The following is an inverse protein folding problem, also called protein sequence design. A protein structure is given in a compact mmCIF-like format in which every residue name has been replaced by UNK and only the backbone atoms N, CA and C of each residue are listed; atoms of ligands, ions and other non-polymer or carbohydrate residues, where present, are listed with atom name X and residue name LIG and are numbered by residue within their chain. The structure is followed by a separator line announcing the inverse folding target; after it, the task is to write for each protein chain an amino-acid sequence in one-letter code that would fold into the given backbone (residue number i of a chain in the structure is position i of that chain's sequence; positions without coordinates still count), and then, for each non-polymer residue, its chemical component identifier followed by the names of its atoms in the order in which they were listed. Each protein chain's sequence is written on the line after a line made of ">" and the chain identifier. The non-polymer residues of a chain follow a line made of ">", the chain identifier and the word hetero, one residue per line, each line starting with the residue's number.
data_IF_153081228785
#
_entry.id   IF_153081228785
#
_cell.length_a   1.000
_cell.length_b   1.000
_cell.length_c   1.000
_cell.angle_alpha   90.00
_cell.angle_beta   90.00
_cell.angle_gamma   90.00
#
_symmetry.space_group_name_H-M   'P 1'
#
loop_
_entity.id
_entity.type
_entity.pdbx_description
1 polymer ?
#
# COMPACT_ATOMS: atom_id res chain seq x y z
N UNK A 1 -18.56 -36.10 24.57
CA UNK A 1 -18.45 -35.32 24.58
C UNK A 1 -18.13 -34.82 24.26
N UNK A 2 -17.36 -34.74 23.73
CA UNK A 2 -17.17 -33.74 23.54
C UNK A 2 -17.03 -32.34 23.86
N UNK A 3 -17.29 -32.98 23.46
CA UNK A 3 -16.73 -31.97 23.31
C UNK A 3 -16.67 -31.41 23.78
N UNK A 4 -16.61 -30.98 24.53
CA UNK A 4 -16.44 -30.39 23.64
C UNK A 4 -16.12 -29.65 24.04
N UNK A 5 -15.42 -30.20 24.41
CA UNK A 5 -14.64 -29.60 24.17
C UNK A 5 -14.69 -28.75 23.44
N UNK A 6 -14.90 -28.53 23.56
CA UNK A 6 -14.40 -27.78 23.03
C UNK A 6 -14.38 -27.38 23.29
N UNK A 7 -14.25 -27.51 23.81
CA UNK A 7 -13.67 -26.65 24.01
C UNK A 7 -13.06 -26.58 24.62
N UNK A 8 -12.88 -26.19 25.05
CA UNK A 8 -11.77 -26.09 25.66
C UNK A 8 -11.22 -25.23 25.30
N UNK A 9 -10.52 -26.00 24.91
CA UNK A 9 -9.30 -25.40 24.26
C UNK A 9 -10.01 -24.69 23.45
N UNK A 10 -11.14 -23.49 23.67
CA UNK A 10 -11.47 -23.03 22.76
C UNK A 10 -11.64 -21.38 23.09
N UNK A 11 -11.37 -20.88 23.84
CA UNK A 11 -10.45 -19.81 24.30
C UNK A 11 -9.66 -19.16 23.13
N UNK A 12 -8.82 -20.32 23.00
CA UNK A 12 -7.29 -20.63 22.09
C UNK A 12 -8.41 -20.03 20.48
N UNK A 13 -9.13 -20.88 20.81
CA UNK A 13 -9.97 -21.76 19.00
C UNK A 13 -10.81 -20.49 19.07
N UNK A 14 -10.88 -19.68 19.42
CA UNK A 14 -12.29 -18.56 19.41
C UNK A 14 -11.25 -17.22 18.89
N UNK A 15 -9.57 -17.03 19.41
CA UNK A 15 -9.52 -15.77 18.90
C UNK A 15 -8.88 -16.64 17.42
N UNK A 16 -8.79 -17.84 17.32
CA UNK A 16 -8.16 -18.32 15.71
C UNK A 16 -9.28 -18.07 14.99
N UNK A 17 -10.45 -18.16 14.98
CA UNK A 17 -11.71 -17.97 14.06
C UNK A 17 -11.93 -16.58 13.82
N UNK A 18 -11.40 -15.31 14.22
CA UNK A 18 -11.49 -14.22 14.27
C UNK A 18 -10.52 -14.13 12.64
N UNK A 19 -11.44 -14.03 11.48
CA UNK A 19 -10.86 -13.49 10.57
C UNK A 19 -9.28 -12.70 10.29
N UNK A 20 -8.63 -12.93 9.71
CA UNK A 20 -6.81 -12.66 9.46
C UNK A 20 -7.44 -11.25 8.97
N UNK A 21 -8.20 -10.98 7.82
CA UNK A 21 -8.34 -9.57 7.37
C UNK A 21 -9.16 -8.50 8.68
N UNK A 22 -9.56 -9.07 9.82
CA UNK A 22 -9.89 -8.50 10.42
C UNK A 22 -8.86 -8.01 11.16
N UNK A 23 -7.88 -8.53 11.28
CA UNK A 23 -6.90 -8.59 12.62
C UNK A 23 -5.36 -7.49 12.15
N UNK A 24 -5.35 -7.50 10.44
CA UNK A 24 -4.88 -6.65 10.13
C UNK A 24 -5.79 -5.30 9.89
N UNK A 25 -6.36 -5.47 9.54
CA UNK A 25 -7.49 -4.13 9.19
C UNK A 25 -7.44 -3.30 10.98
N UNK A 26 -7.48 -3.92 12.03
CA UNK A 26 -7.66 -3.50 13.38
C UNK A 26 -6.44 -2.88 13.79
N UNK A 27 -4.71 -3.52 13.35
CA UNK A 27 -3.78 -3.28 13.57
C UNK A 27 -3.18 -1.91 12.72
N UNK A 28 -3.72 -2.02 11.58
CA UNK A 28 -3.47 -0.71 10.72
C UNK A 28 -4.03 0.08 10.64
N UNK A 29 -5.20 0.25 11.77
CA UNK A 29 -5.96 1.77 12.06
C UNK A 29 -5.32 1.75 13.10
N UNK A 30 -4.94 1.16 14.22
CA UNK A 30 -4.51 1.21 15.27
C UNK A 30 -2.81 2.30 15.06
N UNK A 31 -2.49 1.50 14.05
CA UNK A 31 -0.84 2.75 13.36
C UNK A 31 -0.96 3.23 12.81
N UNK A 32 -2.28 4.12 11.96
CA UNK A 32 -2.46 4.76 11.02
C UNK A 32 -1.35 4.68 9.87
N UNK A 33 -1.36 3.59 9.49
CA UNK A 33 -0.33 3.61 8.17
C UNK A 33 -1.25 2.84 6.79
N UNK A 34 -0.96 3.53 5.88
CA UNK A 34 -1.08 4.03 4.81
C UNK A 34 -0.69 2.41 4.01
N UNK A 35 -1.26 1.59 3.43
CA UNK A 35 -1.34 0.02 3.29
C UNK A 35 -2.49 0.19 1.60
N UNK A 36 -1.66 -0.31 0.72
CA UNK A 36 -2.11 -0.33 -0.52
C UNK A 36 -1.48 -1.95 -1.34
N UNK A 37 -2.56 -2.22 -2.20
CA UNK A 37 -2.30 -3.65 -2.77
C UNK A 37 -2.26 -3.42 -4.45
N UNK A 38 -1.66 -3.73 -5.30
CA UNK A 38 -1.42 -3.51 -6.28
C UNK A 38 -0.91 -4.27 -7.22
N UNK A 39 -1.14 -4.42 -8.79
CA UNK A 39 -0.94 -5.08 -9.53
C UNK A 39 0.47 -4.97 -10.16
N UNK A 40 1.41 -5.72 -10.65
CA UNK A 40 2.55 -5.34 -11.16
C UNK A 40 2.29 -5.48 -12.42
N UNK A 41 0.94 -4.44 -13.46
CA UNK A 41 1.55 -3.98 -14.49
C UNK A 41 1.49 -2.95 -15.13
N UNK A 42 1.54 -2.93 -16.22
CA UNK A 42 1.99 -1.63 -16.95
C UNK A 42 1.54 -0.03 -16.20
N UNK A 43 0.15 -0.28 -15.39
CA UNK A 43 -0.10 1.09 -14.63
C UNK A 43 -0.19 1.26 -13.10
N UNK A 44 0.29 -0.30 -12.97
CA UNK A 44 0.57 -0.28 -11.38
C UNK A 44 -1.03 -0.61 -10.47
N UNK A 45 -1.69 -1.03 -10.95
CA UNK A 45 -3.23 -1.19 -10.93
C UNK A 45 -3.66 -1.20 -9.59
N UNK A 46 -3.96 -0.14 -9.01
CA UNK A 46 -4.50 -0.14 -7.41
C UNK A 46 -5.90 -0.92 -7.41
N UNK A 47 -5.53 -2.21 -6.37
CA UNK A 47 -6.87 -3.22 -6.31
C UNK A 47 -7.17 -2.58 -4.96
N UNK A 48 -6.52 -2.27 -3.84
CA UNK A 48 -7.26 -1.92 -3.06
C UNK A 48 -6.27 -1.25 -2.13
N UNK A 49 -6.74 -0.39 -0.83
CA UNK A 49 -6.05 0.58 -0.14
C UNK A 49 -6.95 1.05 1.16
N UNK A 50 -6.02 0.94 2.42
CA UNK A 50 -6.99 1.48 3.34
C UNK A 50 -7.32 3.03 3.02
N UNK A 51 -7.82 3.29 4.47
CA UNK A 51 -8.42 5.26 4.48
C UNK A 51 -7.29 5.95 4.66
N UNK A 52 -5.80 5.40 5.65
CA UNK A 52 -4.57 6.13 5.54
C UNK A 52 -4.28 6.37 4.12
N UNK A 53 -4.14 5.87 2.93
CA UNK A 53 -4.02 5.81 1.59
C UNK A 53 -4.39 6.95 1.37
N UNK A 54 -6.10 7.29 1.15
CA UNK A 54 -6.83 8.20 0.54
C UNK A 54 -6.44 9.38 1.64
N UNK A 55 -6.40 9.54 3.01
CA UNK A 55 -6.50 10.61 3.51
C UNK A 55 -4.92 10.66 3.30
N UNK A 56 -3.77 10.34 3.21
CA UNK A 56 -2.78 10.84 2.06
C UNK A 56 -1.97 11.10 1.30
N UNK A 57 -2.64 11.07 0.04
CA UNK A 57 -3.04 11.69 -0.88
C UNK A 57 -4.24 12.77 -1.37
N UNK A 58 -4.66 12.68 0.59
CA UNK A 58 -5.80 13.93 0.30
C UNK A 58 -6.86 13.92 -1.00
N UNK A 59 -7.53 12.49 -1.29
CA UNK A 59 -8.34 12.15 -2.08
C UNK A 59 -9.30 11.19 -1.62
N UNK A 60 -10.74 11.96 -1.93
CA UNK A 60 -12.42 10.91 -1.51
C UNK A 60 -11.70 9.89 -2.00
N UNK A 61 -12.35 8.37 -1.59
CA UNK A 61 -12.13 7.58 -2.50
C UNK A 61 -12.63 7.17 -3.66
N UNK A 62 -13.91 7.71 -3.79
CA UNK A 62 -14.83 7.91 -4.63
C UNK A 62 -14.33 8.57 -5.99
N UNK A 63 -14.16 9.77 -5.29
CA UNK A 63 -13.42 11.05 -6.47
C UNK A 63 -11.91 10.29 -7.14
N UNK A 64 -11.29 9.57 -6.56
CA UNK A 64 -9.98 8.94 -6.83
C UNK A 64 -10.23 7.52 -7.95
N UNK A 65 -10.85 6.89 -7.48
CA UNK A 65 -11.81 6.04 -8.52
C UNK A 65 -12.38 6.85 -9.76
N UNK A 66 -13.06 7.70 -10.00
CA UNK A 66 -13.73 8.13 -10.79
C UNK A 66 -12.80 8.83 -11.46
N UNK A 67 -11.75 9.83 -11.48
CA UNK A 67 -10.93 10.37 -12.01
C UNK A 67 -9.72 9.78 -12.58
N UNK A 68 -8.88 8.86 -12.07
CA UNK A 68 -8.01 7.99 -11.90
C UNK A 68 -8.47 6.58 -12.54
N UNK A 69 -8.66 5.98 -12.69
CA UNK A 69 -9.43 4.87 -12.71
C UNK A 69 -8.85 3.55 -12.09
N UNK A 70 -8.46 3.87 -10.38
CA UNK A 70 -7.28 3.34 -10.11
C UNK A 70 -6.30 3.04 -10.55
N UNK A 71 -5.43 3.97 -11.29
CA UNK A 71 -4.47 3.68 -12.34
C UNK A 71 -3.44 4.82 -12.06
N UNK A 72 -2.33 4.36 -11.19
CA UNK A 72 -1.72 5.32 -10.67
C UNK A 72 -0.65 5.59 -11.76
N UNK A 73 -0.53 5.44 -12.74
CA UNK A 73 -0.01 5.84 -14.17
C UNK A 73 -0.27 7.51 -14.35
N UNK A 74 -1.92 7.07 -14.10
CA UNK A 74 -2.57 8.44 -15.04
C UNK A 74 -2.57 9.31 -13.42
N UNK A 75 -2.18 8.98 -12.36
CA UNK A 75 -2.06 9.55 -10.99
C UNK A 75 -0.87 10.66 -11.42
N UNK A 76 0.14 9.89 -11.77
CA UNK A 76 1.24 10.62 -11.99
C UNK A 76 1.42 11.33 -13.14
N UNK A 77 0.72 11.52 -14.09
CA UNK A 77 1.00 11.85 -15.20
C UNK A 77 1.20 13.53 -15.55
N UNK A 78 1.14 14.02 -14.23
CA UNK A 78 1.84 15.55 -14.10
C UNK A 78 2.69 15.10 -13.46
N UNK A 79 3.49 14.43 -13.75
CA UNK A 79 4.66 14.23 -12.48
C UNK A 79 5.58 12.85 -12.87
N UNK A 80 5.91 13.37 -14.24
CA UNK A 80 6.49 12.26 -15.17
C UNK A 80 7.77 11.53 -14.30
N UNK A 81 8.79 12.60 -14.10
CA UNK A 81 9.92 12.08 -13.48
C UNK A 81 9.71 11.19 -11.82
N UNK A 82 8.57 11.57 -11.24
CA UNK A 82 8.49 10.50 -10.39
C UNK A 82 7.96 9.34 -10.57
N UNK A 83 6.87 9.54 -11.54
CA UNK A 83 6.58 8.37 -12.31
C UNK A 83 7.76 7.11 -12.95
N UNK A 84 8.89 7.75 -13.77
CA UNK A 84 9.72 6.98 -14.13
C UNK A 84 10.58 6.38 -13.10
N UNK A 85 10.98 7.40 -11.84
CA UNK A 85 11.59 7.09 -10.58
C UNK A 85 10.84 5.78 -9.97
N UNK A 86 9.67 5.71 -9.73
CA UNK A 86 8.89 4.59 -9.44
C UNK A 86 9.11 3.39 -10.16
N UNK A 87 8.64 3.55 -11.52
CA UNK A 87 8.70 2.01 -12.55
C UNK A 87 10.21 1.54 -12.91
N UNK A 88 10.94 2.32 -12.68
CA UNK A 88 12.79 1.94 -12.51
C UNK A 88 12.99 1.03 -11.51
N UNK A 89 12.61 1.69 -10.01
CA UNK A 89 13.08 0.93 -9.26
C UNK A 89 12.19 -0.26 -8.98
N UNK A 90 10.92 -0.40 -9.28
CA UNK A 90 10.35 -1.45 -9.16
C UNK A 90 10.81 -2.71 -10.39
N UNK A 91 11.17 -1.86 -11.57
CA UNK A 91 11.57 -3.47 -12.24
C UNK A 91 12.91 -3.18 -12.29
N UNK A 92 13.38 -2.72 -11.86
CA UNK A 92 15.35 -3.19 -11.08
C UNK A 92 15.07 -4.06 -9.74
N UNK A 93 14.42 -3.81 -8.86
CA UNK A 93 14.15 -4.87 -8.08
C UNK A 93 13.43 -6.15 -8.56
N UNK A 94 12.70 -6.09 -9.18
CA UNK A 94 12.29 -7.34 -10.02
C UNK A 94 13.56 -8.42 -10.88
N UNK A 95 14.16 -7.58 -11.47
CA UNK A 95 14.80 -7.62 -12.50
C UNK A 95 16.20 -8.72 -11.64
N UNK A 96 16.62 -7.98 -10.47
CA UNK A 96 17.40 -8.28 -9.57
C UNK A 96 16.83 -9.76 -8.78
N UNK A 97 15.56 -10.20 -8.62
CA UNK A 97 15.32 -11.08 -8.06
C UNK A 97 14.94 -10.74 -6.54
N UNK A 98 14.46 -9.26 -6.21
CA UNK A 98 14.71 -8.86 -5.13
C UNK A 98 13.49 -8.95 -4.21
N UNK A 99 13.03 -8.92 -3.28
CA UNK A 99 11.65 -9.62 -2.24
C UNK A 99 10.87 -8.26 -2.62
N UNK A 100 11.30 -7.14 -3.06
CA UNK A 100 10.50 -5.79 -2.94
C UNK A 100 11.56 -4.62 -2.84
N UNK A 101 10.94 -3.55 -2.50
CA UNK A 101 12.10 -2.30 -2.66
C UNK A 101 11.44 -1.17 -1.66
N UNK A 102 12.44 -0.12 -1.32
CA UNK A 102 12.29 1.19 -0.82
C UNK A 102 12.47 1.99 -1.97
N UNK A 103 11.84 3.32 -1.10
CA UNK A 103 12.02 4.43 -2.34
C UNK A 103 11.30 5.58 -1.46
N UNK A 104 12.27 6.73 -1.34
CA UNK A 104 11.39 8.14 -1.22
C UNK A 104 10.93 8.99 -2.60
N UNK A 105 9.86 9.04 -2.43
CA UNK A 105 9.33 9.96 -3.49
C UNK A 105 8.21 11.09 -3.01
N UNK A 106 8.06 11.50 -3.85
CA UNK A 106 6.79 12.88 -3.52
C UNK A 106 5.82 12.61 -4.08
N UNK A 107 5.14 12.83 -3.57
CA UNK A 107 3.86 12.20 -3.97
C UNK A 107 2.47 13.73 -4.14
N UNK A 108 1.72 14.22 -5.11
CA UNK A 108 1.25 15.39 -5.34
C UNK A 108 -0.32 15.02 -4.84
N UNK A 109 -0.55 16.03 -4.11
CA UNK A 109 -2.13 15.51 -3.20
C UNK A 109 -2.93 16.35 -3.76
N UNK A 110 -4.56 16.05 -4.10
CA UNK A 110 -5.33 16.56 -4.34
C UNK A 110 -5.50 18.57 -4.28
N UNK A 111 -4.63 18.89 -2.98
CA UNK A 111 -4.73 20.23 -3.19
C UNK A 111 -3.81 21.22 -3.57
N UNK A 112 -2.80 19.64 -4.71
CA UNK A 112 -1.41 20.41 -5.23
C UNK A 112 -0.71 20.68 -4.35
N UNK A 113 -0.23 20.55 -3.00
CA UNK A 113 0.96 20.24 -2.30
C UNK A 113 1.92 19.06 -2.51
N UNK A 114 2.80 18.96 -2.30
CA UNK A 114 3.11 17.66 -2.47
C UNK A 114 3.66 17.31 -0.69
N UNK A 115 3.80 16.45 -0.58
CA UNK A 115 4.28 15.46 0.62
C UNK A 115 5.34 14.36 0.49
N UNK A 116 6.63 14.51 0.93
CA UNK A 116 7.63 13.16 0.98
C UNK A 116 7.00 12.04 1.28
N UNK A 117 7.37 11.08 0.91
CA UNK A 117 6.80 9.58 1.24
C UNK A 117 7.92 8.60 1.21
N UNK A 118 7.79 7.65 1.80
CA UNK A 118 9.09 6.51 1.99
C UNK A 118 7.80 5.39 1.52
N UNK A 119 7.87 4.45 0.22
CA UNK A 119 7.27 3.45 -0.20
C UNK A 119 8.49 2.62 0.82
N UNK A 120 7.52 1.57 1.04
CA UNK A 120 8.14 -0.15 1.80
C UNK A 120 7.04 -0.98 1.31
N UNK A 121 7.67 -1.68 0.16
CA UNK A 121 7.33 -2.30 -1.27
C UNK A 121 7.56 -3.39 -1.20
N UNK A 122 6.34 -5.00 -0.69
CA UNK A 122 7.11 -6.04 -0.93
C UNK A 122 6.16 -6.71 -2.02
N UNK A 123 6.75 -7.93 -2.88
CA UNK A 123 6.47 -8.41 -3.87
C UNK A 123 5.69 -9.57 -3.36
N UNK A 124 4.45 -9.63 -3.19
CA UNK A 124 4.20 -11.22 -3.19
C UNK A 124 3.56 -12.63 -3.87
N UNK A 125 3.76 -13.80 -3.54
CA UNK A 125 3.86 -14.88 -4.35
C UNK A 125 2.09 -15.09 -4.34
N UNK A 126 1.22 -14.09 -5.12
CA UNK A 126 0.26 -14.03 -5.42
C UNK A 126 0.25 -13.17 -6.60
N UNK A 127 -0.55 -14.11 -7.64
CA UNK A 127 -0.69 -13.41 -8.91
C UNK A 127 -2.27 -13.33 -9.56
N UNK A 128 -2.66 -11.86 -9.96
CA UNK A 128 -4.12 -12.07 -10.70
C UNK A 128 -3.78 -11.71 -12.13
N UNK A 129 -4.73 -12.94 -12.93
CA UNK A 129 -4.40 -12.52 -14.64
C UNK A 129 -3.19 -12.72 -14.97
N UNK A 130 -2.87 -13.10 -14.58
CA UNK A 130 -0.97 -13.72 -14.98
C UNK A 130 0.41 -12.12 -14.06
N UNK A 131 -0.56 -11.13 -13.40
CA UNK A 131 0.44 -10.12 -12.45
C UNK A 131 0.63 -10.47 -11.47
N UNK A 132 1.72 -10.29 -11.26
CA UNK A 132 1.80 -10.26 -9.77
C UNK A 132 1.53 -8.93 -8.75
N UNK A 133 1.43 -9.78 -7.78
CA UNK A 133 0.98 -8.83 -6.63
C UNK A 133 1.94 -8.02 -5.69
N UNK A 134 1.72 -6.76 -5.22
CA UNK A 134 2.22 -5.95 -4.31
C UNK A 134 1.69 -5.16 -3.30
N UNK A 135 2.15 -5.49 -2.19
CA UNK A 135 1.44 -4.51 -1.12
C UNK A 135 2.61 -3.05 -1.01
N UNK A 136 2.05 -2.68 -0.74
CA UNK A 136 2.77 -1.00 -0.19
C UNK A 136 2.53 -0.38 1.03
N UNK A 137 3.28 0.32 1.94
CA UNK A 137 3.35 1.31 2.84
C UNK A 137 3.93 2.05 2.91
N UNK A 138 2.95 3.30 2.84
CA UNK A 138 3.78 4.71 2.48
C UNK A 138 3.69 5.69 4.01
N UNK A 139 4.92 6.03 3.92
CA UNK A 139 5.03 7.00 5.59
C UNK A 139 5.28 8.21 4.80
N UNK A 140 4.67 8.91 5.77
CA UNK A 140 4.51 10.73 5.64
C UNK A 140 6.28 10.81 6.49
N UNK A 141 7.28 11.46 5.22
CA UNK A 141 8.49 11.46 6.14
C UNK A 141 8.49 13.15 5.96
N UNK A 142 7.59 14.44 6.03
CA UNK A 142 7.73 15.48 5.77
C UNK A 142 8.91 15.70 6.70
N UNK A 143 8.15 15.92 8.37
CA UNK A 143 9.06 16.32 9.32
C UNK A 143 10.58 15.89 9.50
N UNK A 144 11.18 14.76 8.77
CA UNK A 144 12.19 14.35 8.43
C UNK A 144 13.23 15.12 7.80
N UNK A 145 12.41 14.71 6.31
CA UNK A 145 13.17 15.76 5.43
C UNK A 145 13.43 17.19 5.78
N UNK A 146 12.18 18.02 6.60
CA UNK A 146 12.59 19.24 6.63
C UNK A 146 13.91 19.29 7.77
N UNK A 147 13.87 18.24 8.72
CA UNK A 147 15.22 18.40 9.97
C UNK A 147 16.52 17.83 8.72
N UNK A 148 16.40 16.94 8.01
CA UNK A 148 17.64 16.87 7.01
C UNK A 148 18.44 17.75 6.32
N UNK A 149 17.12 18.80 5.95
CA UNK A 149 17.72 20.25 5.83
C UNK A 149 18.13 21.55 6.33
N UNK A 150 17.97 21.42 7.77
CA UNK A 150 18.63 22.10 8.86
C UNK A 150 19.72 21.72 8.93
#
# INVERSE_FOLDING_TARGET
>A
MTDQRHDDTHAGDAASIIPAEYEYSTLMRLLGVSVSKHLLDEHFTLIWANEFYYQLIGWPKDEYEETYHNRPDLYYQSDPDEWKKLSETVLKALGEGQDGYRLLSRIRRKNGDYVWVQFSTQFAEEYIDGYQVAYSTLTNVDDLMKMRKE
#
